data_IF_102785142036
#
_entry.id   IF_102785142036
#
_cell.length_a   1.000
_cell.length_b   1.000
_cell.length_c   1.000
_cell.angle_alpha   90.00
_cell.angle_beta   90.00
_cell.angle_gamma   90.00
#
_symmetry.space_group_name_H-M   'P 1'
#
loop_
_entity.id
_entity.type
_entity.pdbx_description
1 polymer ?
#
# COMPACT_ATOMS: atom_id res chain seq x y z
N UNK A 1 12.40 1.07 49.78
CA UNK A 1 12.81 2.46 49.95
C UNK A 1 12.35 2.64 48.22
N UNK A 2 11.57 3.65 48.51
CA UNK A 2 11.12 4.40 47.06
C UNK A 2 12.14 5.22 46.22
N UNK A 3 12.74 4.97 45.42
CA UNK A 3 13.58 5.92 44.20
C UNK A 3 13.06 5.65 42.95
N UNK A 4 12.38 6.92 42.73
CA UNK A 4 11.79 6.76 41.35
C UNK A 4 10.54 8.11 40.64
N UNK A 5 9.88 8.24 41.58
CA UNK A 5 9.34 9.41 41.38
C UNK A 5 8.94 11.01 41.72
N UNK A 6 10.31 11.42 40.73
CA UNK A 6 11.09 12.98 40.73
C UNK A 6 9.71 13.89 39.94
N UNK A 7 9.44 14.77 40.60
CA UNK A 7 8.90 15.97 39.68
C UNK A 7 9.14 15.78 38.36
N UNK A 8 10.34 16.22 37.61
CA UNK A 8 10.60 15.79 36.58
C UNK A 8 9.28 14.50 35.54
N UNK A 9 10.12 13.50 36.10
CA UNK A 9 9.17 11.95 35.78
C UNK A 9 7.71 12.25 35.52
N UNK A 10 7.37 12.96 36.52
CA UNK A 10 5.61 12.99 36.28
C UNK A 10 5.34 14.05 35.52
N UNK A 11 6.04 15.11 35.38
CA UNK A 11 5.89 16.11 34.10
C UNK A 11 5.93 15.41 32.41
N UNK A 12 6.95 14.82 32.78
CA UNK A 12 6.99 14.12 31.54
C UNK A 12 5.97 12.75 30.94
N UNK A 13 5.37 11.81 32.10
CA UNK A 13 4.49 11.23 31.85
C UNK A 13 3.16 11.98 31.26
N UNK A 14 3.16 13.09 32.03
CA UNK A 14 2.02 13.89 31.96
C UNK A 14 1.84 14.53 30.83
N UNK A 15 3.00 14.94 30.01
CA UNK A 15 3.14 15.47 28.49
C UNK A 15 2.97 14.37 27.63
N UNK A 16 3.67 13.18 27.79
CA UNK A 16 3.23 11.88 27.00
C UNK A 16 1.91 11.46 26.94
N UNK A 17 1.17 11.37 28.27
CA UNK A 17 -0.16 11.03 28.16
C UNK A 17 -0.77 12.23 27.05
N UNK A 18 -0.83 13.68 27.24
CA UNK A 18 -1.35 14.43 26.77
C UNK A 18 -1.58 14.08 24.85
N UNK A 19 -0.34 14.64 24.65
CA UNK A 19 0.18 14.35 22.86
C UNK A 19 -0.30 12.74 22.71
N UNK A 20 -0.35 11.78 23.69
CA UNK A 20 -0.78 10.46 23.14
C UNK A 20 -2.45 10.69 23.28
N UNK A 21 -2.73 11.81 23.77
CA UNK A 21 -4.15 12.07 23.91
C UNK A 21 -5.03 12.45 22.38
N UNK A 22 -4.06 13.67 22.23
CA UNK A 22 -4.49 14.33 20.72
C UNK A 22 -4.35 14.14 19.65
N UNK A 23 -2.79 12.95 19.45
CA UNK A 23 -2.56 12.02 17.98
C UNK A 23 -3.95 11.17 18.09
N UNK A 24 -4.61 10.66 19.74
CA UNK A 24 -4.98 9.47 19.19
C UNK A 24 -6.81 10.19 18.63
N UNK A 25 -7.15 11.28 18.97
CA UNK A 25 -8.07 11.98 18.93
C UNK A 25 -8.14 12.39 17.32
N UNK A 26 -6.86 12.57 16.65
CA UNK A 26 -6.41 13.05 15.10
C UNK A 26 -6.91 11.42 14.61
N UNK A 27 -6.16 10.59 15.07
CA UNK A 27 -5.81 9.53 14.29
C UNK A 27 -7.16 8.67 14.21
N UNK A 28 -7.90 8.50 15.62
CA UNK A 28 -9.00 8.09 15.71
C UNK A 28 -9.84 7.66 14.39
N UNK A 29 -10.62 8.35 13.87
CA UNK A 29 -11.62 8.16 12.21
C UNK A 29 -11.11 7.49 10.92
N UNK A 30 -9.57 7.92 11.19
CA UNK A 30 -8.86 7.31 9.59
C UNK A 30 -8.70 5.85 10.36
N UNK A 31 -7.79 5.25 11.38
CA UNK A 31 -7.25 4.19 12.21
C UNK A 31 -8.76 3.69 12.01
N UNK A 32 -9.80 3.62 12.22
CA UNK A 32 -11.36 3.01 12.42
C UNK A 32 -11.65 2.65 11.03
N UNK A 33 -11.55 3.52 9.82
CA UNK A 33 -11.77 3.57 8.47
C UNK A 33 -10.77 2.39 7.78
N UNK A 34 -9.62 2.41 7.98
CA UNK A 34 -8.37 1.68 8.12
C UNK A 34 -8.46 0.01 8.41
N UNK A 35 -9.01 -0.01 9.15
CA UNK A 35 -8.56 -1.24 10.22
C UNK A 35 -10.49 -1.78 9.98
N UNK A 36 -11.36 -1.48 9.46
CA UNK A 36 -12.87 -2.20 8.61
C UNK A 36 -12.60 -2.45 6.94
N UNK A 37 -11.65 -1.57 6.50
CA UNK A 37 -11.90 -1.59 5.00
C UNK A 37 -10.34 -2.19 4.86
N UNK A 38 -9.91 -2.66 5.47
CA UNK A 38 -8.29 -3.22 5.82
C UNK A 38 -9.03 -4.84 6.15
N UNK A 39 -9.72 -5.12 6.95
CA UNK A 39 -10.09 -6.41 7.53
C UNK A 39 -11.26 -7.17 6.09
N UNK A 40 -11.52 -5.89 5.33
CA UNK A 40 -12.76 -6.29 4.18
C UNK A 40 -11.82 -6.59 3.12
N UNK A 41 -10.45 -6.67 2.83
CA UNK A 41 -9.65 -6.14 1.93
C UNK A 41 -8.62 -7.51 1.83
N UNK A 42 -8.52 -7.79 3.32
CA UNK A 42 -7.89 -9.02 3.87
C UNK A 42 -8.47 -10.13 3.28
N UNK A 43 -9.98 -10.14 2.87
CA UNK A 43 -10.17 -11.38 2.54
C UNK A 43 -10.73 -11.45 0.73
N UNK A 44 -10.52 -10.79 -0.08
CA UNK A 44 -10.24 -10.27 -1.24
C UNK A 44 -10.85 -11.67 -1.77
N UNK A 45 -9.99 -12.61 -1.96
CA UNK A 45 -10.75 -13.31 -2.92
C UNK A 45 -11.81 -14.30 -2.31
N UNK A 46 -11.99 -14.70 -0.98
CA UNK A 46 -13.06 -15.36 -0.35
C UNK A 46 -14.13 -14.35 -0.88
N UNK A 47 -14.71 -12.71 -0.47
CA UNK A 47 -15.28 -12.42 -0.85
C UNK A 47 -15.91 -12.19 -2.29
N UNK A 48 -15.36 -12.12 -2.97
CA UNK A 48 -15.32 -11.79 -4.64
C UNK A 48 -15.71 -13.63 -4.76
N UNK A 49 -15.19 -14.36 -3.89
CA UNK A 49 -15.91 -15.81 -4.84
C UNK A 49 -17.26 -16.22 -4.16
N UNK A 50 -17.46 -15.48 -3.23
CA UNK A 50 -18.98 -15.90 -2.50
C UNK A 50 -19.77 -14.90 -3.28
N UNK A 51 -18.96 -13.61 -3.62
CA UNK A 51 -20.71 -12.71 -4.38
C UNK A 51 -20.18 -12.61 -5.29
N UNK A 52 -19.36 -12.99 -6.37
CA UNK A 52 -19.36 -13.28 -7.67
C UNK A 52 -18.85 -14.51 -8.22
N UNK A 53 -19.64 -15.81 -8.06
CA UNK A 53 -19.14 -17.19 -8.42
C UNK A 53 -19.36 -17.76 -9.72
N UNK A 54 -20.17 -16.57 -10.19
CA UNK A 54 -20.25 -16.44 -11.97
C UNK A 54 -19.57 -16.10 -12.61
N UNK A 55 -18.64 -15.26 -12.21
CA UNK A 55 -17.40 -14.54 -12.70
C UNK A 55 -16.22 -14.99 -12.67
N UNK A 56 -16.19 -15.39 -10.94
CA UNK A 56 -14.67 -16.05 -10.71
C UNK A 56 -14.37 -17.61 -11.26
N UNK A 57 -15.26 -18.74 -11.26
CA UNK A 57 -15.43 -19.74 -11.62
C UNK A 57 -15.47 -20.20 -12.82
N UNK A 58 -14.22 -20.53 -13.24
CA UNK A 58 -15.17 -21.51 -15.15
C UNK A 58 -15.75 -22.30 -14.73
N UNK A 59 -16.00 -23.21 -16.26
CA UNK A 59 -16.92 -23.90 -16.42
C UNK A 59 -16.20 -25.49 -16.73
N UNK A 60 -15.17 -25.23 -16.50
CA UNK A 60 -13.89 -26.78 -16.35
C UNK A 60 -12.50 -26.58 -16.17
N UNK A 61 -12.01 -27.32 -15.45
CA UNK A 61 -10.45 -26.80 -15.37
C UNK A 61 -9.45 -27.48 -16.62
N UNK A 62 -10.47 -27.32 -17.77
CA UNK A 62 -9.26 -27.89 -19.23
C UNK A 62 -8.10 -26.88 -19.24
N UNK A 63 -7.31 -27.03 -20.10
CA UNK A 63 -6.49 -26.29 -20.34
C UNK A 63 -6.50 -24.69 -20.76
N UNK A 64 -5.96 -23.77 -20.68
CA UNK A 64 -6.42 -22.42 -21.25
C UNK A 64 -5.98 -22.72 -22.89
N UNK A 65 -7.18 -21.96 -23.80
CA UNK A 65 -7.08 -21.27 -24.90
C UNK A 65 -5.57 -20.28 -24.99
N UNK A 66 -5.35 -20.49 -26.16
CA UNK A 66 -4.37 -19.46 -26.82
C UNK A 66 -4.60 -17.89 -26.27
N UNK A 67 -3.58 -16.68 -25.74
CA UNK A 67 -4.16 -15.90 -25.02
C UNK A 67 -4.94 -14.56 -26.36
N UNK A 68 -4.19 -14.69 -27.79
CA UNK A 68 -4.88 -14.33 -28.34
C UNK A 68 -6.58 -14.36 -28.74
N UNK A 69 -7.05 -16.05 -28.29
CA UNK A 69 -8.70 -15.90 -28.16
C UNK A 69 -9.23 -15.74 -27.14
N UNK A 70 -8.52 -15.32 -26.13
CA UNK A 70 -9.05 -14.75 -24.76
C UNK A 70 -9.65 -13.42 -24.84
N UNK A 71 -8.09 -12.59 -25.22
CA UNK A 71 -8.29 -11.08 -25.62
C UNK A 71 -9.06 -10.89 -26.91
N UNK A 72 -9.11 -11.50 -27.83
CA UNK A 72 -10.38 -11.65 -29.53
C UNK A 72 -11.62 -11.44 -28.31
N UNK A 73 -11.92 -12.51 -27.57
CA UNK A 73 -13.50 -12.69 -26.90
C UNK A 73 -13.71 -11.44 -26.39
N UNK A 74 -13.34 -10.84 -25.31
CA UNK A 74 -13.05 -9.80 -24.62
C UNK A 74 -13.51 -8.83 -26.10
N UNK A 75 -12.45 -8.57 -27.01
CA UNK A 75 -12.38 -7.25 -27.62
C UNK A 75 -13.90 -7.36 -28.42
N UNK A 76 -14.20 -9.03 -29.11
CA UNK A 76 -15.47 -8.81 -29.59
C UNK A 76 -16.66 -8.58 -28.92
N UNK A 77 -16.58 -8.80 -27.70
CA UNK A 77 -18.06 -7.89 -26.42
C UNK A 77 -17.45 -6.83 -25.96
N UNK A 78 -16.81 -6.27 -26.29
CA UNK A 78 -16.27 -4.75 -26.08
C UNK A 78 -15.44 -4.01 -26.88
N UNK A 79 -16.12 -3.71 -28.04
CA UNK A 79 -15.10 -3.36 -29.05
C UNK A 79 -14.73 -1.80 -29.12
N UNK A 80 -13.57 -1.55 -29.57
CA UNK A 80 -13.58 -0.19 -29.62
C UNK A 80 -12.43 -0.17 -28.09
N UNK A 81 -12.34 -0.88 -27.14
CA UNK A 81 -11.43 -0.94 -26.04
C UNK A 81 -9.95 -1.41 -26.15
N UNK A 82 -8.95 -0.82 -25.26
CA UNK A 82 -7.77 -1.14 -24.61
C UNK A 82 -7.41 -2.22 -24.22
N UNK A 83 -7.17 -3.29 -24.71
CA UNK A 83 -6.90 -4.44 -23.19
C UNK A 83 -5.63 -4.00 -22.92
N UNK A 84 -5.11 -3.48 -21.30
CA UNK A 84 -3.82 -3.48 -20.87
C UNK A 84 -3.02 -4.66 -20.22
N UNK A 85 -3.81 -5.66 -19.88
CA UNK A 85 -3.17 -6.86 -18.91
C UNK A 85 -4.27 -7.87 -19.22
N UNK A 86 -3.84 -8.77 -18.58
CA UNK A 86 -4.54 -10.34 -18.85
C UNK A 86 -3.78 -11.19 -17.66
N UNK A 87 -4.64 -11.17 -16.21
CA UNK A 87 -4.10 -12.05 -15.19
C UNK A 87 -4.53 -13.55 -15.47
N UNK A 88 -4.05 -14.32 -15.50
CA UNK A 88 -3.91 -15.84 -15.93
C UNK A 88 -4.60 -16.91 -14.62
N UNK A 89 -5.32 -17.60 -14.24
CA UNK A 89 -5.94 -17.90 -12.81
C UNK A 89 -4.64 -18.62 -12.14
N UNK A 90 -5.05 -18.68 -11.06
CA UNK A 90 -3.40 -19.19 -10.18
C UNK A 90 -4.08 -20.95 -10.01
N UNK A 91 -5.43 -20.96 -10.11
CA UNK A 91 -5.70 -22.42 -10.49
C UNK A 91 -6.24 -22.71 -10.98
N UNK A 92 -6.75 -24.12 -11.70
CA UNK A 92 -7.58 -24.96 -12.61
C UNK A 92 -9.24 -24.84 -12.48
N UNK A 93 -9.90 -24.27 -13.23
CA UNK A 93 -11.17 -24.06 -13.28
C UNK A 93 -11.83 -22.54 -12.42
N UNK A 94 -10.60 -21.97 -12.30
CA UNK A 94 -10.56 -20.28 -12.34
C UNK A 94 -10.77 -19.30 -13.45
N UNK A 95 -11.24 -18.11 -13.77
CA UNK A 95 -11.19 -17.14 -14.72
C UNK A 95 -10.38 -16.82 -14.93
N UNK A 96 -9.84 -16.42 -16.46
CA UNK A 96 -8.70 -15.31 -16.65
C UNK A 96 -9.56 -13.55 -16.22
N UNK A 97 -8.86 -12.89 -16.08
CA UNK A 97 -9.17 -11.79 -15.67
C UNK A 97 -8.42 -10.45 -16.73
N UNK A 98 -9.07 -9.68 -17.60
CA UNK A 98 -8.46 -8.85 -18.53
C UNK A 98 -9.05 -7.30 -18.28
N UNK A 99 -7.81 -6.48 -17.79
CA UNK A 99 -8.19 -5.17 -17.56
C UNK A 99 -8.64 -4.39 -18.86
N UNK A 100 -9.60 -3.96 -19.32
CA UNK A 100 -10.31 -3.92 -20.28
C UNK A 100 -10.59 -2.21 -20.04
N UNK A 101 -9.96 -1.15 -20.78
CA UNK A 101 -10.49 0.25 -20.92
C UNK A 101 -11.19 0.41 -22.22
N UNK A 102 -12.64 0.92 -21.87
CA UNK A 102 -13.60 0.82 -23.05
C UNK A 102 -13.07 2.61 -23.93
N UNK A 103 -13.56 3.08 -25.16
CA UNK A 103 -13.26 4.49 -25.36
C UNK A 103 -13.99 5.48 -24.42
N UNK A 104 -15.16 4.78 -24.28
CA UNK A 104 -16.63 5.27 -23.14
C UNK A 104 -16.68 4.96 -22.35
N UNK A 105 -16.43 5.64 -20.66
CA UNK A 105 -16.94 4.53 -19.66
C UNK A 105 -15.88 4.52 -18.71
N UNK A 106 -16.03 3.69 -17.56
CA UNK A 106 -14.92 3.58 -16.25
C UNK A 106 -14.08 2.02 -17.42
N UNK A 107 -12.58 1.63 -16.73
CA UNK A 107 -12.45 0.81 -16.27
C UNK A 107 -12.63 -0.38 -16.20
N UNK A 108 -12.85 -1.65 -16.81
CA UNK A 108 -13.43 -2.69 -16.48
C UNK A 108 -12.46 -3.72 -16.03
N UNK A 109 -12.79 -4.73 -15.05
CA UNK A 109 -12.42 -6.11 -15.02
C UNK A 109 -12.96 -7.10 -15.68
N UNK A 110 -12.83 -7.71 -16.84
CA UNK A 110 -13.46 -8.62 -17.78
C UNK A 110 -13.16 -10.15 -17.52
N UNK A 111 -14.11 -10.99 -16.78
CA UNK A 111 -13.83 -12.57 -16.61
C UNK A 111 -13.92 -13.47 -17.68
N UNK A 112 -13.35 -14.28 -18.11
CA UNK A 112 -13.12 -15.18 -19.36
C UNK A 112 -12.82 -16.19 -18.80
N UNK A 113 -13.44 -17.45 -19.12
CA UNK A 113 -13.26 -18.72 -19.29
C UNK A 113 -11.78 -19.08 -19.88
N UNK A 114 -11.20 -19.61 -19.29
CA UNK A 114 -9.72 -20.06 -20.13
C UNK A 114 -10.09 -21.31 -20.98
N UNK A 115 -10.75 -21.79 -20.51
CA UNK A 115 -11.25 -23.41 -21.14
C UNK A 115 -11.64 -23.54 -22.66
N UNK A 116 -12.40 -21.94 -23.12
CA UNK A 116 -13.68 -22.21 -24.14
C UNK A 116 -13.50 -20.77 -24.39
N UNK A 117 -12.84 -19.73 -24.02
CA UNK A 117 -12.79 -18.16 -24.15
C UNK A 117 -14.02 -17.63 -24.02
N UNK A 118 -15.13 -17.98 -23.27
CA UNK A 118 -16.56 -17.61 -23.30
C UNK A 118 -16.12 -16.43 -21.89
N UNK A 119 -16.50 -14.96 -22.62
CA UNK A 119 -16.52 -13.88 -21.51
C UNK A 119 -17.84 -14.19 -20.39
N UNK A 120 -17.59 -14.26 -19.30
CA UNK A 120 -18.06 -14.80 -18.01
C UNK A 120 -19.21 -13.51 -17.83
N UNK A 121 -18.28 -12.15 -17.57
CA UNK A 121 -18.71 -11.16 -17.49
C UNK A 121 -18.22 -9.73 -17.18
N UNK A 122 -18.26 -9.15 -16.60
CA UNK A 122 -17.68 -8.00 -16.06
C UNK A 122 -17.66 -7.07 -15.06
N UNK A 123 -17.45 -6.41 -13.82
CA UNK A 123 -17.19 -5.32 -13.04
C UNK A 123 -16.51 -4.21 -13.22
N UNK A 124 -17.04 -2.92 -12.84
CA UNK A 124 -16.20 -1.87 -12.05
C UNK A 124 -15.15 -1.72 -11.13
N UNK A 125 -13.95 -2.05 -11.00
CA UNK A 125 -13.35 -2.33 -9.76
C UNK A 125 -13.56 -1.36 -8.34
N UNK A 126 -13.73 -0.23 -8.46
CA UNK A 126 -13.84 0.61 -7.38
C UNK A 126 -15.50 0.93 -6.54
N UNK A 127 -16.36 0.48 -8.01
CA UNK A 127 -17.42 -0.15 -7.43
C UNK A 127 -18.54 -1.68 -6.82
N UNK A 128 -17.17 -2.26 -6.44
CA UNK A 128 -17.10 -3.72 -6.26
C UNK A 128 -16.90 -3.09 -3.83
N UNK A 129 -17.38 -4.69 -3.50
CA UNK A 129 -17.34 -4.35 -2.07
C UNK A 129 -15.48 -3.94 -1.51
N UNK A 130 -14.90 -5.01 -2.31
CA UNK A 130 -13.26 -5.09 -2.05
C UNK A 130 -12.79 -4.18 -2.85
N UNK A 131 -13.20 -3.57 -3.99
CA UNK A 131 -12.85 -2.58 -4.60
C UNK A 131 -12.84 -1.22 -3.53
N UNK A 132 -13.88 -0.78 -3.06
CA UNK A 132 -14.56 0.29 -2.60
C UNK A 132 -13.43 0.13 -0.82
N UNK A 133 -13.15 -1.07 -0.84
CA UNK A 133 -12.07 -1.40 0.74
C UNK A 133 -11.23 -0.82 0.11
N UNK A 134 -10.26 -1.18 -1.00
CA UNK A 134 -9.38 -0.76 -1.13
C UNK A 134 -8.59 0.59 -1.40
N UNK A 135 -9.39 0.81 -2.21
CA UNK A 135 -9.42 2.34 -2.46
C UNK A 135 -9.52 3.77 -1.26
N UNK A 136 -10.36 3.11 -0.46
CA UNK A 136 -11.07 3.92 1.00
C UNK A 136 -9.50 3.55 2.04
N UNK A 137 -9.02 2.34 1.73
CA UNK A 137 -8.21 1.88 2.92
C UNK A 137 -6.78 3.02 2.48
N UNK A 138 -6.40 2.91 1.07
CA UNK A 138 -4.94 3.42 0.51
C UNK A 138 -4.96 4.80 0.60
N UNK A 139 -6.45 5.67 0.06
CA UNK A 139 -6.64 6.63 -0.45
C UNK A 139 -7.95 7.37 0.26
N UNK A 140 -8.54 6.99 0.86
CA UNK A 140 -10.17 7.43 1.48
C UNK A 140 -11.05 7.92 0.03
N UNK A 141 -10.89 7.61 -1.06
CA UNK A 141 -11.44 8.19 -2.24
C UNK A 141 -10.86 9.61 -2.34
N UNK A 142 -10.07 9.90 -2.00
CA UNK A 142 -9.66 11.53 -2.63
C UNK A 142 -8.26 11.55 -3.29
N UNK A 143 -7.79 10.58 -3.52
CA UNK A 143 -6.67 10.56 -4.41
C UNK A 143 -5.47 10.97 -3.41
N UNK A 144 -4.23 11.34 -3.92
CA UNK A 144 -2.90 12.06 -3.45
C UNK A 144 -3.25 13.15 -1.91
N UNK A 145 -4.06 13.43 -1.91
CA UNK A 145 -4.87 14.37 -0.62
C UNK A 145 -5.48 13.13 0.69
N UNK A 146 -5.92 11.86 0.17
CA UNK A 146 -6.47 10.92 1.09
C UNK A 146 -5.11 10.22 1.51
N UNK A 147 -4.27 9.99 0.43
CA UNK A 147 -3.10 9.18 0.52
C UNK A 147 -2.25 9.64 1.22
N UNK A 148 -2.11 11.14 1.22
CA UNK A 148 -1.53 12.04 2.29
C UNK A 148 -1.86 11.80 3.56
N UNK A 149 -3.12 11.83 3.77
CA UNK A 149 -4.15 12.13 5.27
C UNK A 149 -3.67 11.00 5.41
N UNK A 150 -3.77 9.86 4.89
CA UNK A 150 -3.24 8.23 5.85
C UNK A 150 -2.32 8.24 5.97
N UNK A 151 -1.34 8.71 5.74
CA UNK A 151 0.36 8.87 5.82
C UNK A 151 0.37 9.22 7.11
N UNK A 152 -0.05 10.50 7.32
CA UNK A 152 0.13 11.57 8.42
C UNK A 152 -0.51 10.20 9.40
N UNK A 153 -1.78 9.90 9.49
CA UNK A 153 -2.55 9.12 10.23
C UNK A 153 -1.56 8.16 11.06
N UNK A 154 -1.66 7.17 9.60
CA UNK A 154 -0.56 6.34 9.87
C UNK A 154 1.58 6.47 10.67
N UNK A 155 2.25 7.75 10.27
CA UNK A 155 2.73 8.47 11.11
C UNK A 155 2.34 8.58 12.82
N UNK A 156 1.58 9.15 13.08
CA UNK A 156 0.99 9.50 14.42
C UNK A 156 0.90 8.28 14.89
N UNK A 157 0.35 7.12 14.09
CA UNK A 157 -0.25 5.84 14.88
C UNK A 157 1.52 5.13 15.23
N UNK A 158 2.34 5.11 14.80
CA UNK A 158 3.50 4.85 15.24
C UNK A 158 4.12 5.28 16.39
N UNK A 159 4.07 6.84 16.32
CA UNK A 159 4.06 7.49 17.76
C UNK A 159 2.72 6.88 18.90
N UNK A 160 1.93 6.73 18.38
CA UNK A 160 0.50 6.38 19.30
C UNK A 160 1.43 5.33 20.17
N UNK A 161 1.75 4.05 19.42
CA UNK A 161 2.21 2.32 19.69
C UNK A 161 3.44 2.96 20.78
N UNK A 162 4.32 3.85 20.39
CA UNK A 162 5.47 4.25 21.18
C UNK A 162 5.21 4.53 22.51
N UNK A 163 4.30 5.79 22.38
CA UNK A 163 3.84 6.13 23.33
C UNK A 163 2.77 5.94 24.51
N UNK A 164 1.80 4.36 23.63
CA UNK A 164 1.16 3.74 24.28
C UNK A 164 1.72 3.05 25.36
N UNK A 165 3.26 1.95 24.55
CA UNK A 165 4.12 1.24 25.11
C UNK A 165 4.71 1.92 26.52
N UNK A 166 4.84 3.44 26.61
CA UNK A 166 5.73 4.51 27.83
C UNK A 166 4.81 4.29 28.57
N UNK A 167 3.14 4.67 27.96
CA UNK A 167 2.91 5.36 29.26
C UNK A 167 1.60 3.47 29.79
N UNK A 168 1.75 1.90 29.24
CA UNK A 168 1.08 0.87 29.75
C UNK A 168 2.23 1.14 30.78
N UNK A 169 4.21 1.01 30.64
CA UNK A 169 4.98 0.45 31.36
C UNK A 169 5.06 0.66 32.72
N UNK A 170 4.49 -0.66 33.45
CA UNK A 170 4.58 -0.71 34.87
C UNK A 170 5.67 0.55 35.72
N UNK A 171 5.52 1.35 36.87
CA UNK A 171 6.00 2.18 37.34
C UNK A 171 6.24 1.83 39.27
N UNK A 172 5.59 0.77 39.49
CA UNK A 172 5.48 0.57 40.90
C UNK A 172 4.28 -0.78 41.02
N UNK A 173 4.27 -1.41 42.29
CA UNK A 173 3.58 -2.45 43.00
C UNK A 173 2.17 -3.06 41.98
N UNK A 174 2.23 -3.18 41.15
CA UNK A 174 1.28 -3.14 40.09
C UNK A 174 0.95 -4.83 40.16
N UNK A 175 -0.36 -5.36 40.45
CA UNK A 175 -1.00 -6.53 40.22
C UNK A 175 -0.66 -7.06 38.82
N UNK A 176 -0.60 -8.39 38.64
CA UNK A 176 -0.58 -8.78 37.18
C UNK A 176 -2.23 -8.23 36.46
N UNK A 177 -3.08 -8.12 37.26
CA UNK A 177 -4.47 -7.43 36.68
C UNK A 177 -4.72 -6.56 36.62
N UNK A 178 -4.83 -5.80 35.23
CA UNK A 178 -5.12 -4.19 35.00
C UNK A 178 -3.59 -3.81 34.12
N UNK A 179 -2.39 -5.30 33.98
CA UNK A 179 -1.37 -4.78 33.46
C UNK A 179 -1.17 -5.90 32.26
N UNK A 180 -1.37 -6.75 32.67
CA UNK A 180 -1.25 -7.98 31.21
C UNK A 180 -2.28 -8.63 31.64
N UNK A 181 -3.22 -8.31 32.12
CA UNK A 181 -4.77 -8.89 32.30
C UNK A 181 -5.96 -8.29 32.34
N UNK A 182 -6.99 -7.88 31.16
CA UNK A 182 -8.14 -6.62 31.88
C UNK A 182 -8.98 -7.90 33.05
N UNK A 183 -9.04 -6.65 34.25
CA UNK A 183 -10.15 -6.83 35.04
C UNK A 183 -11.81 -6.69 34.71
N UNK A 184 -11.94 -8.24 34.11
CA UNK A 184 -13.39 -8.70 33.61
C UNK A 184 -14.07 -7.89 35.12
N UNK A 185 -14.30 -8.38 36.27
CA UNK A 185 -14.92 -7.62 37.22
C UNK A 185 -15.03 -5.85 37.45
N UNK A 186 -14.28 -5.20 36.73
CA UNK A 186 -14.00 -4.30 36.59
C UNK A 186 -15.16 -3.29 36.54
N UNK A 187 -15.48 -1.91 37.15
CA UNK A 187 -17.03 -1.25 36.04
C UNK A 187 -16.25 -0.31 35.82
N UNK A 188 -16.95 0.53 34.77
CA UNK A 188 -17.03 2.13 34.59
C UNK A 188 -15.45 2.51 34.19
N UNK A 189 -14.99 3.35 34.38
CA UNK A 189 -13.46 3.86 33.72
C UNK A 189 -12.53 2.73 33.68
N UNK A 190 -12.78 2.13 34.85
CA UNK A 190 -11.55 1.27 35.22
C UNK A 190 -11.40 0.08 34.08
N UNK A 191 -12.39 -0.42 34.04
CA UNK A 191 -12.69 -1.59 33.01
C UNK A 191 -11.88 -0.86 31.29
N UNK A 192 -12.70 -0.11 31.16
CA UNK A 192 -12.39 0.69 29.49
C UNK A 192 -10.80 0.82 29.89
N UNK A 193 -10.04 1.10 30.69
CA UNK A 193 -9.06 1.67 30.97
C UNK A 193 -8.16 -0.03 30.68
N UNK A 194 -8.47 -0.76 31.60
CA UNK A 194 -7.58 -2.14 31.33
C UNK A 194 -7.96 -2.74 30.18
N UNK A 195 -8.99 -2.45 29.36
CA UNK A 195 -9.29 -2.82 28.03
C UNK A 195 -8.52 -2.91 26.85
N UNK A 196 -8.08 -0.93 27.25
CA UNK A 196 -7.35 -0.18 25.98
C UNK A 196 -5.84 -0.56 26.30
N UNK A 197 -5.51 -0.58 27.33
CA UNK A 197 -3.91 -0.80 27.66
C UNK A 197 -4.04 -2.52 27.64
N UNK A 198 -4.35 -3.53 27.72
CA UNK A 198 -4.05 -4.76 27.49
C UNK A 198 -4.14 -5.07 26.23
N UNK A 199 -5.57 -4.52 25.22
CA UNK A 199 -5.15 -4.60 24.08
C UNK A 199 -4.08 -4.54 23.49
N UNK A 200 -3.57 -2.86 23.34
CA UNK A 200 -3.06 -2.01 23.36
C UNK A 200 -1.15 -2.95 23.08
N UNK A 201 -0.74 -3.51 24.32
CA UNK A 201 0.24 -4.15 24.96
C UNK A 201 0.08 -5.72 23.85
N UNK A 202 -0.52 -5.88 23.70
CA UNK A 202 -0.75 -7.29 22.86
C UNK A 202 -0.63 -7.19 21.77
N UNK A 203 -1.31 -5.84 21.03
CA UNK A 203 -1.76 -5.74 19.41
C UNK A 203 -0.02 -5.06 18.94
N UNK A 204 0.72 -3.76 20.26
CA UNK A 204 1.56 -3.37 19.33
C UNK A 204 2.84 -3.21 18.50
N UNK A 205 3.15 -4.92 19.01
CA UNK A 205 4.32 -5.69 17.80
C UNK A 205 3.75 -6.01 16.03
N UNK A 206 2.23 -6.10 15.82
CA UNK A 206 1.59 -6.39 15.10
C UNK A 206 1.06 -5.21 14.19
N UNK A 207 0.32 -4.00 14.99
CA UNK A 207 0.09 -2.85 14.87
C UNK A 207 1.24 -1.89 14.28
N UNK A 208 2.48 -2.08 14.86
CA UNK A 208 3.87 -1.53 14.15
C UNK A 208 3.96 -2.23 13.05
N UNK A 209 3.84 -3.60 12.84
CA UNK A 209 4.46 -4.34 11.65
C UNK A 209 3.54 -3.64 10.48
N UNK A 210 1.93 -3.71 10.87
CA UNK A 210 1.66 -2.87 9.49
C UNK A 210 1.52 -1.53 9.27
N UNK A 211 1.59 -0.82 10.22
CA UNK A 211 2.05 0.49 10.01
C UNK A 211 3.52 0.51 8.95
N UNK A 212 4.63 -0.62 9.40
CA UNK A 212 5.77 -0.18 9.00
C UNK A 212 5.98 -1.33 7.53
N UNK A 213 4.85 -1.56 7.35
CA UNK A 213 4.85 -2.68 5.83
C UNK A 213 4.00 -1.22 5.35
N UNK A 214 3.07 -0.84 5.56
CA UNK A 214 2.43 -0.03 4.60
C UNK A 214 2.61 1.31 4.33
N UNK A 215 3.44 1.89 5.34
CA UNK A 215 4.50 3.12 4.75
C UNK A 215 5.23 3.06 3.72
N UNK A 216 5.87 2.27 3.13
CA UNK A 216 6.51 2.49 1.67
C UNK A 216 5.18 2.70 0.44
N UNK A 217 4.46 2.52 0.78
CA UNK A 217 3.38 2.24 -0.08
C UNK A 217 2.75 3.84 0.02
N UNK A 218 3.24 4.87 0.49
CA UNK A 218 2.85 5.92 0.91
C UNK A 218 3.05 7.18 -0.13
N UNK A 219 2.16 7.82 -0.78
CA UNK A 219 3.59 8.87 -1.89
C UNK A 219 4.13 9.49 -1.26
N UNK A 220 4.48 10.00 -0.39
CA UNK A 220 5.53 11.00 0.21
C UNK A 220 6.60 10.28 1.28
N UNK A 221 6.14 9.50 2.01
CA UNK A 221 7.31 8.93 2.74
C UNK A 221 7.78 7.66 2.20
N UNK A 222 6.91 6.70 1.01
CA UNK A 222 7.66 5.50 0.67
C UNK A 222 8.63 6.30 -1.17
N UNK A 223 7.51 6.95 -1.72
CA UNK A 223 8.02 7.52 -2.84
C UNK A 223 9.21 8.58 -3.05
N UNK A 224 8.64 9.13 -2.60
CA UNK A 224 9.50 11.02 -2.15
C UNK A 224 10.62 10.96 -1.14
N UNK A 225 10.55 10.01 -0.26
CA UNK A 225 11.83 9.97 1.07
C UNK A 225 12.40 8.44 1.06
N UNK A 226 11.86 7.56 1.18
CA UNK A 226 12.62 6.34 1.21
C UNK A 226 12.93 5.30 0.22
N UNK A 227 12.22 5.53 -1.29
CA UNK A 227 12.81 4.89 -2.04
C UNK A 227 13.98 5.62 -2.61
N UNK A 228 14.52 6.56 -2.91
CA UNK A 228 15.42 7.32 -3.25
C UNK A 228 16.83 6.65 -2.49
N UNK A 229 16.62 6.94 -0.79
CA UNK A 229 17.33 6.45 0.10
C UNK A 229 17.54 4.99 -0.43
N UNK A 230 17.11 4.08 -0.56
CA UNK A 230 17.28 2.77 -0.59
C UNK A 230 17.77 2.45 -2.31
N UNK A 231 16.92 3.20 -3.43
CA UNK A 231 18.03 3.24 -4.52
C UNK A 231 19.51 3.59 -4.57
N UNK A 232 19.69 4.86 -4.11
CA UNK A 232 20.56 5.15 -3.81
C UNK A 232 22.02 4.42 -3.07
N UNK A 233 21.30 3.48 -2.32
CA UNK A 233 21.89 2.46 -1.64
C UNK A 233 22.72 1.41 -2.69
N UNK A 234 21.59 1.02 -3.68
CA UNK A 234 21.47 0.01 -4.13
C UNK A 234 20.78 -1.50 -3.57
N UNK A 235 19.71 -0.94 -2.48
CA UNK A 235 19.16 -1.75 -1.75
C UNK A 235 17.58 -2.09 -2.42
N UNK A 236 17.06 -1.98 -3.49
CA UNK A 236 15.87 -1.74 -3.70
C UNK A 236 15.35 -2.55 -4.99
N UNK A 237 15.73 -2.43 -6.74
CA UNK A 237 15.88 -2.89 -7.55
C UNK A 237 17.06 -4.06 -7.63
N UNK A 238 16.76 -4.96 -8.49
CA UNK A 238 17.93 -5.74 -8.91
C UNK A 238 18.62 -4.98 -10.00
N UNK A 239 19.92 -5.22 -10.43
CA UNK A 239 21.01 -4.43 -11.05
C UNK A 239 20.39 -4.19 -12.50
N UNK A 240 19.60 -5.36 -12.80
CA UNK A 240 19.13 -5.02 -14.72
C UNK A 240 18.11 -3.98 -14.14
N UNK A 241 17.24 -4.08 -13.69
CA UNK A 241 16.17 -2.90 -13.87
C UNK A 241 16.64 -1.44 -13.43
N UNK A 242 18.00 -1.18 -12.77
CA UNK A 242 18.38 0.04 -12.31
C UNK A 242 19.04 0.66 -13.62
N UNK A 243 19.40 -0.11 -14.79
CA UNK A 243 20.12 0.23 -15.91
C UNK A 243 19.69 0.08 -16.88
N UNK A 244 18.77 0.75 -18.04
CA UNK A 244 18.37 -0.34 -19.10
C UNK A 244 19.58 -0.06 -20.01
N UNK A 245 20.54 -0.47 -19.52
CA UNK A 245 21.66 -1.27 -20.95
C UNK A 245 22.78 -0.32 -21.88
N UNK A 246 22.52 1.45 -20.88
CA UNK A 246 23.70 2.17 -21.29
C UNK A 246 23.37 3.44 -21.22
N UNK A 247 23.62 4.35 -20.33
CA UNK A 247 23.94 5.77 -20.13
C UNK A 247 22.24 5.93 -19.41
N UNK A 248 22.92 6.67 -18.36
CA UNK A 248 21.26 7.58 -17.65
C UNK A 248 20.70 7.90 -18.71
N UNK A 249 19.16 7.62 -19.10
CA UNK A 249 18.43 8.26 -20.11
C UNK A 249 18.12 9.47 -19.06
N UNK A 250 18.49 10.58 -19.05
CA UNK A 250 17.71 11.83 -18.85
C UNK A 250 16.18 12.00 -19.40
N UNK A 251 15.87 11.07 -19.97
CA UNK A 251 14.23 11.26 -20.75
C UNK A 251 12.99 10.13 -19.24
N UNK A 252 12.04 11.18 -19.06
CA UNK A 252 11.49 10.45 -17.88
C UNK A 252 10.95 9.08 -18.34
N UNK A 253 11.79 8.08 -17.59
CA UNK A 253 10.93 6.95 -17.93
C UNK A 253 9.36 6.52 -17.49
N UNK A 254 8.62 6.21 -18.33
CA UNK A 254 7.33 6.11 -17.65
C UNK A 254 7.85 4.91 -16.38
N UNK A 255 6.88 5.28 -15.20
CA UNK A 255 7.40 4.10 -14.58
C UNK A 255 6.38 2.52 -14.61
N UNK A 256 7.15 1.69 -14.40
CA UNK A 256 6.04 0.38 -14.19
C UNK A 256 5.73 0.80 -13.32
N UNK A 257 4.06 0.65 -13.64
CA UNK A 257 3.23 0.94 -12.48
C UNK A 257 1.96 -0.44 -11.95
N UNK A 258 1.65 -0.17 -10.59
CA UNK A 258 0.36 -1.10 -10.20
C UNK A 258 -0.17 -1.19 -11.19
N UNK A 259 -0.77 -0.68 -12.43
CA UNK A 259 -1.94 -1.03 -13.02
C UNK A 259 -1.32 -2.16 -13.93
N UNK A 260 0.16 -2.27 -14.16
CA UNK A 260 0.89 -3.43 -14.87
C UNK A 260 0.95 -4.29 -14.03
N UNK A 261 0.13 -4.30 -13.16
CA UNK A 261 0.16 -6.08 -12.33
C UNK A 261 1.86 -6.17 -11.46
N UNK A 262 2.62 -5.39 -11.60
CA UNK A 262 3.81 -5.22 -11.14
C UNK A 262 3.99 -5.19 -9.20
N UNK A 263 5.05 -6.05 -9.27
CA UNK A 263 5.33 -5.68 -7.60
C UNK A 263 5.41 -4.55 -6.91
N UNK A 264 5.70 -4.11 -6.08
CA UNK A 264 6.31 -3.08 -5.08
C UNK A 264 8.17 -2.39 -5.65
N UNK A 265 8.44 -3.38 -5.66
CA UNK A 265 9.89 -3.81 -6.06
C UNK A 265 10.34 -3.31 -7.08
N UNK A 266 9.21 -3.71 -8.39
CA UNK A 266 9.50 -2.93 -9.85
C UNK A 266 8.69 -1.68 -9.90
N UNK A 267 7.85 -1.48 -9.53
CA UNK A 267 7.18 -0.35 -9.55
C UNK A 267 7.87 0.67 -9.46
N UNK A 268 7.45 1.68 -10.28
CA UNK A 268 8.64 2.94 -10.59
C UNK A 268 10.12 2.78 -11.31
N UNK A 269 10.45 1.86 -11.29
CA UNK A 269 11.69 1.46 -12.28
C UNK A 269 11.69 1.79 -13.69
N UNK A 270 12.85 1.85 -14.09
CA UNK A 270 12.23 2.41 -15.54
C UNK A 270 11.98 1.40 -16.48
N UNK A 271 10.57 1.44 -17.15
CA UNK A 271 10.06 0.44 -17.98
C UNK A 271 11.19 0.31 -19.18
N UNK A 272 11.69 -0.81 -19.27
CA UNK A 272 12.37 -1.61 -20.34
C UNK A 272 11.37 -0.96 -21.76
N UNK A 273 12.72 -0.69 -22.90
CA UNK A 273 11.76 -0.31 -23.93
C UNK A 273 12.05 -1.47 -25.25
N UNK A 274 10.70 -1.47 -25.77
CA UNK A 274 11.26 -2.42 -27.09
C UNK A 274 12.01 -1.38 -28.29
N UNK A 275 13.29 -1.99 -29.02
CA UNK A 275 13.76 -1.55 -30.12
C UNK A 275 12.74 -1.52 -31.23
N UNK A 276 12.54 -0.22 -31.62
CA UNK A 276 11.65 0.11 -33.14
C UNK A 276 12.52 -0.24 -33.97
N UNK A 277 12.05 -1.26 -34.91
CA UNK A 277 12.80 -1.46 -36.18
C UNK A 277 12.96 -0.06 -37.02
N UNK A 278 14.43 0.01 -37.72
CA UNK A 278 14.74 1.04 -38.42
C UNK A 278 14.04 0.83 -39.39
N UNK A 279 12.80 1.59 -40.20
CA UNK A 279 12.41 1.75 -41.04
C UNK A 279 14.05 2.51 -41.69
N UNK A 280 13.89 1.80 -42.94
CA UNK A 280 15.07 1.99 -44.16
C UNK A 280 15.15 3.31 -44.35
N UNK A 281 16.12 4.45 -43.59
CA UNK A 281 15.89 5.81 -43.54
C UNK A 281 17.00 6.20 -42.96
N UNK A 282 18.16 6.13 -43.13
CA UNK A 282 19.45 7.07 -42.34
C UNK A 282 19.17 7.99 -41.37
N UNK A 283 20.68 8.19 -40.42
CA UNK A 283 20.75 9.06 -39.41
C UNK A 283 19.92 8.92 -38.27
N UNK A 284 20.51 7.92 -37.47
CA UNK A 284 20.67 8.12 -35.89
C UNK A 284 20.93 9.89 -35.56
N UNK A 285 20.34 10.66 -34.88
CA UNK A 285 20.89 11.44 -33.84
C UNK A 285 19.37 12.23 -33.89
N UNK A 286 18.66 12.72 -32.70
CA UNK A 286 17.56 13.28 -32.38
C UNK A 286 16.36 12.77 -32.19
N UNK A 287 15.65 11.79 -31.73
CA UNK A 287 14.07 11.50 -31.29
C UNK A 287 13.92 12.60 -29.99
N UNK A 288 13.66 13.44 -30.14
CA UNK A 288 13.23 14.89 -29.59
C UNK A 288 11.93 15.75 -29.79
N UNK A 289 11.56 15.32 -31.49
CA UNK A 289 10.47 15.71 -31.96
C UNK A 289 10.12 15.46 -33.37
N UNK A 290 8.83 13.98 -33.30
CA UNK A 290 8.28 14.04 -34.09
C UNK A 290 7.39 14.41 -34.24
N UNK A 291 7.23 15.39 -35.52
CA UNK A 291 6.18 15.99 -36.23
C UNK A 291 5.53 14.74 -36.85
N UNK A 292 4.21 14.68 -37.35
CA UNK A 292 3.59 14.03 -37.80
C UNK A 292 3.93 14.08 -39.63
N UNK A 293 4.85 12.98 -39.84
CA UNK A 293 5.02 12.21 -40.68
C UNK A 293 3.93 10.75 -41.35
N UNK A 294 3.72 10.99 -42.46
CA UNK A 294 2.51 10.17 -42.41
C UNK A 294 3.27 8.91 -42.21
N UNK A 295 2.86 8.07 -41.24
CA UNK A 295 3.10 6.75 -40.71
C UNK A 295 3.60 5.51 -42.08
N UNK A 296 4.82 5.63 -41.94
CA UNK A 296 5.46 4.20 -42.26
C UNK A 296 4.75 3.12 -41.68
N UNK A 297 4.26 2.05 -41.97
CA UNK A 297 3.43 1.36 -41.14
C UNK A 297 4.52 0.71 -40.16
N UNK A 298 4.61 0.93 -38.81
CA UNK A 298 5.79 0.53 -38.14
C UNK A 298 5.43 -1.35 -38.15
N UNK A 299 6.97 -2.05 -38.75
CA UNK A 299 6.16 -3.43 -38.85
C UNK A 299 5.46 -3.99 -37.59
N UNK A 300 4.49 -5.01 -38.14
CA UNK A 300 3.63 -5.81 -36.85
C UNK A 300 4.60 -5.92 -35.88
N UNK A 301 4.72 -6.12 -34.72
CA UNK A 301 5.02 -6.69 -34.05
C UNK A 301 4.77 -8.29 -33.40
N UNK A 302 5.23 -9.11 -32.62
CA UNK A 302 5.49 -10.44 -31.98
C UNK A 302 3.51 -10.56 -32.01
N UNK A 303 3.03 -11.52 -31.89
CA UNK A 303 1.54 -11.70 -31.59
C UNK A 303 1.82 -12.15 -30.19
N UNK A 304 0.51 -11.85 -29.20
CA UNK A 304 0.90 -12.56 -27.93
C UNK A 304 0.65 -13.78 -27.50
N UNK A 305 0.75 -14.62 -28.48
CA UNK A 305 0.68 -16.01 -28.54
C UNK A 305 2.30 -16.40 -28.40
N UNK A 306 3.19 -15.79 -29.80
CA UNK A 306 4.31 -15.57 -29.65
C UNK A 306 5.24 -15.40 -28.40
N UNK A 307 4.33 -14.32 -27.77
CA UNK A 307 5.13 -13.74 -26.86
C UNK A 307 5.14 -15.05 -25.38
N UNK A 308 3.56 -15.76 -25.14
CA UNK A 308 3.09 -16.47 -24.30
C UNK A 308 4.09 -17.84 -24.25
N UNK A 309 4.65 -18.33 -25.92
CA UNK A 309 5.71 -19.01 -26.08
C UNK A 309 6.97 -19.26 -25.21
N UNK A 310 7.39 -17.49 -25.71
CA UNK A 310 8.74 -17.34 -24.95
C UNK A 310 8.53 -16.94 -23.45
N UNK A 311 7.47 -16.70 -22.90
CA UNK A 311 7.17 -16.95 -21.53
C UNK A 311 7.18 -18.35 -20.79
N UNK A 312 6.74 -19.41 -21.81
CA UNK A 312 6.57 -20.82 -21.26
C UNK A 312 8.32 -21.07 -21.52
N UNK A 313 8.86 -20.43 -22.43
CA UNK A 313 10.50 -21.41 -22.67
C UNK A 313 11.35 -20.56 -21.73
N UNK A 314 10.77 -19.51 -21.19
CA UNK A 314 11.56 -18.63 -20.04
C UNK A 314 11.14 -19.32 -18.54
N UNK A 315 10.27 -20.16 -18.40
CA UNK A 315 9.78 -21.14 -16.76
C UNK A 315 8.71 -20.09 -16.37
N UNK A 316 7.62 -19.47 -17.29
CA UNK A 316 6.43 -18.69 -17.11
C UNK A 316 5.24 -19.36 -17.46
N UNK A 317 5.24 -20.74 -16.83
CA UNK A 317 4.15 -22.11 -17.64
C UNK A 317 3.14 -22.32 -16.80
N UNK A 318 3.46 -21.30 -15.21
CA UNK A 318 1.72 -21.22 -14.63
C UNK A 318 1.36 -19.98 -14.35
N UNK A 319 1.00 -19.20 -13.17
CA UNK A 319 -0.35 -18.28 -13.77
C UNK A 319 0.73 -16.67 -13.42
N UNK A 320 0.41 -16.14 -14.34
CA UNK A 320 1.61 -14.54 -14.58
C UNK A 320 0.32 -13.87 -14.55
N UNK A 321 0.51 -12.37 -14.15
CA UNK A 321 0.20 -11.48 -14.80
C UNK A 321 0.61 -10.75 -16.33
N UNK A 322 0.12 -10.57 -17.19
CA UNK A 322 0.84 -9.98 -18.60
C UNK A 322 -0.02 -9.03 -19.27
N UNK A 323 1.01 -7.83 -18.98
CA UNK A 323 0.70 -6.35 -19.57
C UNK A 323 1.05 -6.21 -20.79
N UNK A 324 0.30 -6.00 -21.99
CA UNK A 324 0.21 -6.11 -23.60
C UNK A 324 1.15 -4.56 -23.64
N UNK A 325 1.98 -4.42 -24.68
CA UNK A 325 2.81 -3.56 -24.91
C UNK A 325 1.87 -2.30 -25.62
N UNK A 326 1.84 -1.01 -24.53
CA UNK A 326 0.96 -0.03 -25.61
C UNK A 326 2.28 1.13 -26.00
N UNK A 327 1.68 1.51 -27.02
CA UNK A 327 2.46 2.40 -28.21
C UNK A 327 3.77 2.00 -28.67
N UNK A 328 4.40 2.70 -29.33
CA UNK A 328 5.57 1.74 -30.17
C UNK A 328 6.90 1.26 -29.26
N UNK A 329 7.49 1.76 -28.27
CA UNK A 329 8.24 1.60 -26.92
C UNK A 329 7.72 0.59 -26.17
N UNK A 330 6.22 0.26 -26.20
CA UNK A 330 5.97 -1.27 -25.01
C UNK A 330 6.42 -2.05 -25.40
N UNK A 331 6.56 -2.86 -24.08
CA UNK A 331 7.34 -4.29 -24.06
C UNK A 331 5.82 -4.76 -23.57
N UNK A 332 6.17 -6.87 -23.75
CA UNK A 332 5.52 -7.32 -23.22
C UNK A 332 5.99 -7.62 -21.89
N UNK A 333 5.18 -7.25 -20.73
CA UNK A 333 6.23 -7.78 -19.39
C UNK A 333 4.90 -8.54 -18.43
N UNK A 334 5.72 -9.56 -18.31
CA UNK A 334 4.98 -10.32 -17.21
C UNK A 334 5.79 -10.62 -15.62
N UNK A 335 4.29 -10.90 -14.94
CA UNK A 335 4.85 -10.94 -13.30
C UNK A 335 4.26 -12.07 -12.79
N UNK A 336 4.91 -12.27 -11.99
CA UNK A 336 4.54 -13.53 -10.97
C UNK A 336 4.06 -13.09 -9.75
N UNK A 337 2.76 -13.14 -9.40
CA UNK A 337 2.66 -12.81 -7.81
C UNK A 337 2.04 -13.64 -6.82
N UNK A 338 2.82 -14.51 -6.88
CA UNK A 338 2.19 -15.71 -5.68
C UNK A 338 2.83 -15.60 -4.50
N UNK A 339 2.06 -16.11 -2.84
CA UNK A 339 1.45 -15.58 -1.83
C UNK A 339 3.06 -15.37 -1.22
N UNK A 340 3.80 -16.56 -1.42
CA UNK A 340 5.36 -16.23 -0.74
C UNK A 340 6.17 -15.30 -1.96
N UNK A 341 6.93 -14.22 -1.76
CA UNK A 341 7.61 -13.63 -2.59
C UNK A 341 8.38 -13.92 -3.31
N UNK A 342 9.18 -14.90 -2.78
CA UNK A 342 10.65 -15.86 -2.70
C UNK A 342 10.38 -16.80 -4.47
N UNK A 343 8.79 -16.19 -4.97
CA UNK A 343 8.74 -16.89 -6.17
C UNK A 343 8.25 -16.27 -7.33
N UNK A 344 8.69 -15.00 -6.72
CA UNK A 344 8.18 -13.50 -7.49
C UNK A 344 9.14 -13.69 -8.88
N UNK A 345 8.84 -13.72 -9.87
CA UNK A 345 9.41 -13.33 -10.98
C UNK A 345 9.09 -12.23 -12.04
N UNK A 346 9.75 -11.73 -12.61
CA UNK A 346 9.38 -10.77 -13.57
C UNK A 346 9.91 -11.12 -15.07
N UNK A 347 9.84 -10.59 -15.76
CA UNK A 347 10.44 -10.79 -17.24
C UNK A 347 9.66 -9.50 -18.84
N UNK A 348 10.29 -9.10 -19.54
CA UNK A 348 10.51 -7.80 -20.71
C UNK A 348 10.83 -8.72 -21.57
N UNK A 349 9.68 -8.91 -22.65
CA UNK A 349 10.26 -8.83 -23.72
C UNK A 349 9.60 -7.81 -24.83
N UNK A 350 10.74 -7.41 -26.10
CA UNK A 350 10.70 -6.90 -27.15
C UNK A 350 9.61 -7.29 -28.10
N UNK A 351 8.75 -6.00 -27.96
CA UNK A 351 7.33 -6.19 -29.00
C UNK A 351 7.93 -6.49 -30.24
N UNK A 352 8.54 -6.39 -31.20
CA UNK A 352 8.87 -6.62 -32.63
C UNK A 352 9.68 -8.14 -32.28
N UNK A 353 10.81 -8.08 -31.87
CA UNK A 353 11.99 -9.23 -31.93
C UNK A 353 11.55 -10.53 -31.47
N UNK A 354 10.51 -10.43 -30.07
CA UNK A 354 10.10 -11.39 -29.22
C UNK A 354 11.40 -11.84 -28.33
N UNK A 355 12.86 -11.06 -28.46
CA UNK A 355 13.92 -11.36 -27.32
C UNK A 355 13.41 -10.25 -26.06
N UNK A 356 14.22 -11.20 -25.03
CA UNK A 356 14.03 -11.07 -23.70
C UNK A 356 15.12 -9.97 -23.06
N UNK A 357 14.46 -8.72 -22.79
CA UNK A 357 15.14 -7.28 -22.74
C UNK A 357 15.74 -8.00 -20.91
N UNK A 358 15.00 -8.07 -20.43
CA UNK A 358 15.32 -8.52 -18.77
C UNK A 358 14.21 -9.36 -18.09
N UNK A 359 15.14 -10.03 -17.26
CA UNK A 359 14.89 -10.92 -16.16
C UNK A 359 14.82 -11.05 -15.23
N UNK A 360 14.26 -10.90 -14.07
CA UNK A 360 14.74 -10.64 -12.62
C UNK A 360 14.02 -11.49 -11.57
N UNK A 361 14.13 -12.07 -11.09
CA UNK A 361 13.31 -12.67 -9.69
C UNK A 361 13.49 -11.86 -8.08
N UNK A 362 12.77 -12.69 -7.31
CA UNK A 362 13.17 -12.24 -5.70
C UNK A 362 14.58 -12.54 -5.41
N UNK A 363 15.80 -13.28 -6.01
CA UNK A 363 17.09 -13.65 -5.63
C UNK A 363 17.70 -12.72 -5.83
N UNK A 364 17.64 -11.69 -7.18
CA UNK A 364 18.33 -10.31 -7.64
C UNK A 364 17.87 -9.56 -7.08
N UNK A 365 16.86 -9.23 -5.79
CA UNK A 365 16.49 -7.55 -5.25
C UNK A 365 17.57 -7.19 -4.21
N UNK A 366 17.53 -6.41 -4.06
CA UNK A 366 18.47 -5.95 -2.59
C UNK A 366 17.78 -6.23 -1.57
N UNK A 367 17.96 -6.12 -0.60
CA UNK A 367 17.60 -6.13 0.83
C UNK A 367 16.79 -5.80 1.50
N UNK A 368 16.26 -4.03 0.83
CA UNK A 368 15.15 -3.60 1.20
C UNK A 368 13.97 -3.90 0.73
N UNK A 369 13.97 -4.37 -0.84
CA UNK A 369 13.03 -4.97 -1.41
C UNK A 369 12.55 -5.64 -1.33
N UNK A 370 13.23 -7.21 -0.94
CA UNK A 370 13.11 -8.39 0.13
C UNK A 370 12.38 -8.44 0.96
N UNK A 371 12.83 -7.03 2.32
CA UNK A 371 12.17 -6.95 3.36
C UNK A 371 10.65 -6.32 3.20
N UNK A 372 10.55 -5.46 1.87
CA UNK A 372 8.65 -4.69 1.80
C UNK A 372 8.34 -5.84 0.75
N UNK A 373 8.58 -6.94 0.44
CA UNK A 373 7.50 -7.69 -0.41
C UNK A 373 7.17 -8.57 0.43
N UNK A 374 8.11 -9.14 1.40
CA UNK A 374 8.18 -9.72 2.83
C UNK A 374 6.92 -9.06 3.14
N UNK A 375 6.96 -7.96 4.03
CA UNK A 375 6.20 -7.36 4.41
C UNK A 375 4.77 -7.31 4.32
N UNK A 376 4.83 -6.83 2.66
CA UNK A 376 3.84 -6.86 1.62
C UNK A 376 2.83 -7.92 2.10
N UNK A 377 3.71 -9.18 1.71
CA UNK A 377 2.90 -10.33 1.57
C UNK A 377 2.21 -10.91 3.17
N UNK A 378 3.04 -10.39 4.38
CA UNK A 378 2.43 -10.50 5.36
C UNK A 378 1.45 -9.66 5.97
N UNK A 379 1.65 -8.44 5.20
CA UNK A 379 0.48 -7.26 5.56
C UNK A 379 -0.87 -7.71 5.10
N UNK A 380 -0.73 -8.52 3.70
CA UNK A 380 -1.92 -8.80 2.75
C UNK A 380 -2.55 -10.16 3.36
N UNK A 381 -1.95 -10.68 4.54
CA UNK A 381 -2.53 -12.44 5.04
C UNK A 381 -1.76 -13.02 3.62
N UNK A 382 -1.11 -12.92 3.18
CA UNK A 382 -0.74 -13.89 1.78
C UNK A 382 0.24 -14.94 2.23
N UNK A 383 0.99 -14.43 3.12
CA UNK A 383 2.41 -15.19 3.38
C UNK A 383 2.10 -16.86 3.87
N UNK A 384 1.17 -16.94 4.81
CA UNK A 384 1.11 -17.59 5.50
C UNK A 384 -0.65 -18.38 5.40
N UNK A 385 -1.33 -17.84 4.57
CA UNK A 385 -2.41 -17.90 4.31
C UNK A 385 -3.56 -17.70 5.50
N UNK A 386 -4.40 -18.70 5.42
CA UNK A 386 -5.71 -18.32 6.42
C UNK A 386 -4.76 -18.02 8.13
N UNK A 387 -3.53 -18.67 8.30
CA UNK A 387 -3.40 -17.86 9.87
C UNK A 387 -2.54 -16.83 9.55
N UNK A 388 -2.00 -16.46 8.35
CA UNK A 388 -1.80 -14.77 8.58
C UNK A 388 -3.50 -14.39 8.39
N UNK A 389 -4.04 -14.26 7.45
CA UNK A 389 -5.55 -13.51 7.64
C UNK A 389 -6.30 -13.68 8.67
N UNK A 390 -6.10 -14.47 9.53
CA UNK A 390 -6.97 -14.28 11.08
C UNK A 390 -5.63 -13.58 11.92
N UNK A 391 -4.71 -13.38 11.97
CA UNK A 391 -3.72 -12.47 12.45
C UNK A 391 -3.92 -11.28 12.45
N UNK A 392 -3.88 -11.10 11.05
CA UNK A 392 -4.33 -9.53 10.68
C UNK A 392 -5.76 -9.24 10.41
N UNK A 393 -6.28 -10.17 10.76
CA UNK A 393 -8.10 -9.92 11.55
C UNK A 393 -7.76 -9.42 12.35
N UNK A 394 -7.76 -10.17 13.55
CA UNK A 394 -7.43 -10.09 14.54
C UNK A 394 -7.03 -8.62 15.27
N UNK A 395 -5.96 -7.93 14.41
CA UNK A 395 -4.96 -7.29 14.40
C UNK A 395 -6.16 -5.61 14.31
N UNK A 396 -6.83 -6.33 13.16
CA UNK A 396 -7.50 -5.09 12.72
C UNK A 396 -8.85 -4.58 14.04
N UNK A 397 -9.56 -5.91 14.47
CA UNK A 397 -10.32 -5.56 15.25
C UNK A 397 -9.17 -5.23 16.87
N UNK A 398 -8.31 -5.46 16.99
CA UNK A 398 -7.92 -4.74 18.22
C UNK A 398 -7.62 -3.78 17.84
N UNK A 399 -7.28 -3.03 16.72
CA UNK A 399 -7.22 -1.41 16.38
C UNK A 399 -8.80 -0.62 16.52
N UNK A 400 -9.66 -1.63 15.90
CA UNK A 400 -11.00 -0.61 16.36
C UNK A 400 -11.51 -1.10 17.57
N UNK A 401 -11.29 -1.93 18.54
CA UNK A 401 -11.16 -1.96 19.97
C UNK A 401 -10.45 -0.58 20.86
N UNK A 402 -9.12 -0.88 20.52
CA UNK A 402 -8.29 0.56 20.97
C UNK A 402 -8.79 1.74 20.72
N UNK A 403 -9.64 2.16 19.51
CA UNK A 403 -10.26 3.57 18.16
C UNK A 403 -11.54 3.29 20.00
N UNK A 404 -12.72 2.56 19.73
CA UNK A 404 -13.69 2.67 20.58
C UNK A 404 -13.62 2.71 22.03
N UNK A 405 -12.81 2.12 22.44
CA UNK A 405 -12.32 2.16 23.99
C UNK A 405 -11.50 3.77 24.07
N UNK A 406 -10.27 3.91 23.31
CA UNK A 406 -9.99 5.36 23.29
C UNK A 406 -11.35 6.77 23.52
N UNK A 407 -11.97 6.60 22.51
CA UNK A 407 -13.43 7.20 22.66
C UNK A 407 -14.11 7.33 23.44
N UNK A 408 -14.49 6.12 23.92
CA UNK A 408 -15.20 5.90 25.33
C UNK A 408 -14.61 6.55 26.25
N UNK A 409 -13.31 5.82 26.64
CA UNK A 409 -12.72 6.58 27.59
C UNK A 409 -12.82 8.29 27.44
N UNK A 410 -12.58 8.57 26.62
CA UNK A 410 -12.53 10.15 26.85
C UNK A 410 -13.86 10.63 26.81
N UNK A 411 -15.22 10.30 25.86
CA UNK A 411 -16.50 10.62 26.16
C UNK A 411 -17.00 10.78 27.86
N UNK A 412 -16.34 10.23 28.77
CA UNK A 412 -16.63 9.52 29.84
C UNK A 412 -16.11 10.56 30.80
N UNK A 413 -14.88 11.13 30.47
CA UNK A 413 -13.73 12.10 30.78
C UNK A 413 -14.10 13.45 30.66
N UNK A 414 -14.61 13.70 29.27
CA UNK A 414 -14.99 15.51 29.20
C UNK A 414 -15.87 16.18 29.87
N UNK A 415 -15.22 17.07 30.20
CA UNK A 415 -15.95 18.01 31.50
C UNK A 415 -16.93 18.68 30.24
N UNK A 416 -18.50 19.25 30.51
CA UNK A 416 -18.97 19.91 29.87
C UNK A 416 -18.64 21.35 29.50
N UNK A 417 -18.51 21.22 27.81
CA UNK A 417 -17.84 22.69 26.81
C UNK A 417 -16.93 22.70 26.69
N UNK A 418 -15.96 21.26 27.13
CA UNK A 418 -14.85 21.36 27.20
C UNK A 418 -14.05 19.54 25.98
N UNK A 419 -13.11 19.91 25.50
CA UNK A 419 -12.23 18.62 25.47
C UNK A 419 -11.46 17.69 26.13
N UNK A 420 -11.38 17.96 27.12
CA UNK A 420 -11.12 17.02 28.42
C UNK A 420 -9.69 16.63 28.14
N UNK A 421 -9.03 17.42 27.56
CA UNK A 421 -7.38 17.01 27.05
C UNK A 421 -6.89 16.78 28.87
N UNK A 422 -5.79 16.01 29.07
CA UNK A 422 -4.99 16.45 30.39
C UNK A 422 -4.35 17.48 30.55
N UNK A 423 -4.46 18.47 31.79
CA UNK A 423 -3.76 19.29 32.26
C UNK A 423 -2.07 19.58 31.69
N UNK A 424 -1.75 20.38 31.33
CA UNK A 424 -0.03 20.99 31.25
C UNK A 424 0.19 21.20 32.55
N UNK A 425 0.99 20.37 32.98
CA UNK A 425 2.16 20.31 33.93
C UNK A 425 3.16 21.27 34.18
N UNK A 426 3.90 21.37 32.93
CA UNK A 426 4.88 22.43 32.48
C UNK A 426 4.65 22.73 31.09
N UNK A 427 5.07 23.40 30.78
CA UNK A 427 5.24 23.66 29.28
C UNK A 427 6.69 22.78 28.69
N UNK A 428 6.47 22.41 27.44
CA UNK A 428 7.82 21.94 26.84
C UNK A 428 8.85 23.40 26.85
N UNK A 429 9.90 22.56 27.01
CA UNK A 429 11.18 24.10 26.56
C UNK A 429 11.33 23.88 24.56
N UNK A 430 11.37 25.37 24.49
CA UNK A 430 11.54 25.17 22.91
C UNK A 430 12.67 24.39 21.86
N UNK A 431 13.91 24.10 22.53
CA UNK A 431 14.59 23.15 22.55
C UNK A 431 14.15 21.67 22.52
N UNK A 432 13.20 21.24 23.36
CA UNK A 432 12.39 20.01 23.16
C UNK A 432 11.37 19.67 22.13
N UNK A 433 10.65 20.72 22.35
CA UNK A 433 9.85 21.12 20.66
C UNK A 433 10.49 21.08 19.40
N UNK A 434 11.62 21.58 19.26
CA UNK A 434 12.06 21.71 17.84
C UNK A 434 13.33 20.38 17.85
N UNK A 435 13.59 19.45 18.99
CA UNK A 435 14.46 18.37 18.56
C UNK A 435 12.94 17.35 18.57
N UNK A 436 11.90 17.10 19.11
CA UNK A 436 10.87 16.49 18.44
C UNK A 436 10.27 16.71 17.12
N UNK A 437 10.53 17.88 16.67
CA UNK A 437 9.77 18.19 15.37
C UNK A 437 10.63 18.32 14.23
N UNK A 438 11.88 18.37 14.45
CA UNK A 438 13.18 17.98 13.91
C UNK A 438 13.21 16.41 13.86
N UNK A 439 13.26 15.85 14.74
CA UNK A 439 13.15 13.98 14.36
C UNK A 439 12.24 13.81 13.79
N UNK A 440 10.79 14.21 14.45
CA UNK A 440 9.74 14.32 13.34
C UNK A 440 10.02 14.17 11.84
N UNK A 441 10.40 15.36 11.43
CA UNK A 441 10.33 15.81 10.01
C UNK A 441 11.66 15.20 9.30
N UNK A 442 12.64 14.56 10.17
CA UNK A 442 13.67 13.45 9.36
C UNK A 442 12.85 11.88 9.05
N UNK A 443 12.47 11.34 10.52
CA UNK A 443 11.70 10.50 10.47
C UNK A 443 10.52 10.10 9.12
N UNK A 444 9.94 10.95 9.43
CA UNK A 444 8.13 11.11 8.93
C UNK A 444 7.66 12.37 8.82
N UNK A 445 8.47 12.71 7.32
CA UNK A 445 8.28 14.46 6.85
C UNK A 445 7.36 14.91 6.96
N UNK A 446 6.47 14.14 6.32
CA UNK A 446 4.49 15.00 6.92
C UNK A 446 4.17 14.92 7.80
N UNK A 447 4.91 14.37 8.56
CA UNK A 447 4.54 13.87 10.35
C UNK A 447 4.92 15.64 10.70
N UNK A 448 6.00 15.67 10.33
CA UNK A 448 6.80 16.75 10.74
C UNK A 448 6.32 18.00 10.65
N UNK A 449 5.94 17.98 8.78
CA UNK A 449 5.08 19.22 8.71
C UNK A 449 4.16 19.00 9.50
N UNK A 450 2.89 18.77 9.18
CA UNK A 450 2.10 18.44 10.46
C UNK A 450 2.23 19.23 11.74
N UNK A 451 3.56 18.69 12.32
CA UNK A 451 3.75 19.37 13.85
C UNK A 451 4.14 21.00 13.36
N UNK A 452 4.38 21.39 12.61
CA UNK A 452 5.17 23.06 12.41
C UNK A 452 3.87 23.59 11.95
N UNK A 453 3.11 22.93 11.13
CA UNK A 453 1.73 23.65 10.92
C UNK A 453 0.65 23.63 12.49
N UNK A 454 0.43 22.77 13.11
CA UNK A 454 0.12 22.64 14.89
C UNK A 454 0.63 23.92 15.31
N UNK A 455 1.78 23.85 15.30
CA UNK A 455 3.05 24.80 16.17
C UNK A 455 2.68 26.40 16.06
N UNK A 456 2.10 26.64 14.26
CA UNK A 456 2.36 27.90 13.73
C UNK A 456 0.86 28.57 14.19
N UNK A 457 -0.24 27.64 14.13
CA UNK A 457 -1.68 27.64 14.73
C UNK A 457 -1.68 28.25 15.63
N UNK A 458 -1.12 27.20 16.85
CA UNK A 458 -0.64 27.25 18.15
C UNK A 458 -0.29 28.64 18.42
N UNK A 459 0.50 29.60 17.85
CA UNK A 459 1.04 30.80 17.92
C UNK A 459 -0.10 31.91 17.40
N UNK A 460 -0.16 31.52 16.02
CA UNK A 460 -1.71 32.37 15.44
C UNK A 460 -2.70 32.62 16.71
N UNK A 461 -3.15 31.94 16.87
CA UNK A 461 -4.81 31.47 17.80
C UNK A 461 -4.60 31.47 19.38
N UNK A 462 -3.39 31.87 19.26
CA UNK A 462 -3.14 31.85 21.15
C UNK A 462 -3.82 33.21 21.64
N UNK A 463 -4.88 32.85 22.64
CA UNK A 463 -5.98 34.05 22.88
C UNK A 463 -4.63 35.40 24.01
N UNK A 464 -4.69 35.96 23.37
CA UNK A 464 -4.06 37.21 23.90
C UNK A 464 -4.63 37.02 24.85
N UNK A 465 -2.88 37.42 26.00
CA UNK A 465 -2.94 37.82 27.56
C UNK A 465 -3.89 39.19 27.70
N UNK A 466 -4.46 39.87 26.72
CA UNK A 466 -5.44 41.11 26.52
C UNK A 466 -6.49 40.95 26.32
N UNK A 467 -6.88 40.97 28.04
CA UNK A 467 -8.41 41.32 28.54
C UNK A 467 -8.29 41.25 29.94
N UNK A 468 -7.65 41.68 30.57
CA UNK A 468 -7.53 42.00 31.95
C UNK A 468 -6.83 43.32 32.16
N UNK A 469 -7.32 43.93 31.61
CA UNK A 469 -7.39 46.06 31.75
C UNK A 469 -7.97 46.53 31.48
N UNK A 470 -9.27 46.83 31.73
CA UNK A 470 -10.22 47.74 32.12
C UNK A 470 -11.22 47.90 32.86
#
# INVERSE_FOLDING_TARGET
MDAADTAPARRLYATIWRWHFYAGLFAAPFLLILSITGAIYLFNDELNDLIYPELRFASSAAPSQPLSRLIGSAQARYPGSVITRIDLPTEPGRSAQLFVNPPDGEPLRVFVDPANATVLGSFVYPKTLVGFADIAHGSLFLGDVGDAIVEVASCWAVVLVVTGLYLWWPRGRERIGGVLVPRLGAKGRKFWRDLHKVTGLYAAALILLLLLTGLPWATVWGDQFFRPIVNSLGWAYAPGDRHNGGSVSRLPATPISEAEGAPWTVQQAPHPQSRVPAVAAGHEEHAGHLHMQPQAALAPGIDVDTAARVLAENGFDGAYRLSLPQGPLGTYSAYTYPAQPQGQRNIHIDRYSGAVIHQAGFGDYGPAAKLIELGTAIHLGNYFGLLNQIVMLLTCIAITLLVVTGLVMWWRRRPAGGLGAPRTLAPLTLRAVALITITMAMLFPLAGASLVVVLVLDRLFKPGASRQAA
#
